data_IF_823519296447
#
_entry.id   IF_823519296447
#
_cell.length_a   1.000
_cell.length_b   1.000
_cell.length_c   1.000
_cell.angle_alpha   90.00
_cell.angle_beta   90.00
_cell.angle_gamma   90.00
#
_symmetry.space_group_name_H-M   'P 1'
#
loop_
_entity.id
_entity.type
_entity.pdbx_description
1 polymer ?
#
# COMPACT_ATOMS: atom_id res chain seq x y z
N UNK A 1 -16.32 14.44 10.83
CA UNK A 1 -17.62 13.48 10.41
C UNK A 1 -18.69 14.65 9.58
N UNK A 2 -19.33 14.20 8.55
CA UNK A 2 -19.90 15.59 7.26
C UNK A 2 -21.20 15.67 8.30
N UNK A 3 -21.90 16.16 8.72
CA UNK A 3 -23.02 16.88 9.54
C UNK A 3 -24.45 16.28 8.35
N UNK A 4 -23.83 16.68 7.43
CA UNK A 4 -24.99 16.81 6.33
C UNK A 4 -25.28 14.99 6.08
N UNK A 5 -24.02 14.27 6.05
CA UNK A 5 -24.14 12.59 5.72
C UNK A 5 -25.36 12.01 6.87
N UNK A 6 -24.56 12.43 8.07
CA UNK A 6 -25.38 11.87 9.29
C UNK A 6 -26.79 11.98 9.37
N UNK A 7 -27.11 13.31 8.77
CA UNK A 7 -28.32 13.83 8.74
C UNK A 7 -29.52 13.11 7.62
N UNK A 8 -28.63 12.73 6.56
CA UNK A 8 -29.34 11.45 4.91
C UNK A 8 -29.42 10.28 6.02
N UNK A 9 -28.76 9.50 6.87
CA UNK A 9 -28.69 8.19 7.21
C UNK A 9 -29.88 8.37 8.33
N UNK A 10 -29.86 9.24 9.47
CA UNK A 10 -30.87 9.27 9.96
C UNK A 10 -32.43 9.53 9.28
N UNK A 11 -32.22 9.91 7.98
CA UNK A 11 -33.51 10.38 7.02
C UNK A 11 -34.02 9.29 6.80
N UNK A 12 -32.91 8.23 5.99
CA UNK A 12 -33.44 6.99 5.52
C UNK A 12 -34.01 5.96 6.49
N UNK A 13 -32.90 5.70 7.55
CA UNK A 13 -33.48 5.18 8.56
C UNK A 13 -35.14 4.99 8.74
N UNK A 14 -35.46 6.66 9.04
CA UNK A 14 -36.80 7.05 9.72
C UNK A 14 -37.47 6.76 8.36
N UNK A 15 -37.38 7.30 7.00
CA UNK A 15 -38.70 7.39 6.18
C UNK A 15 -38.48 5.33 5.20
N UNK A 16 -37.99 4.51 5.89
CA UNK A 16 -37.76 2.86 5.72
C UNK A 16 -37.90 2.15 6.65
N UNK A 17 -38.48 3.04 7.96
CA UNK A 17 -38.33 2.15 9.10
C UNK A 17 -37.34 1.02 9.24
N UNK A 18 -35.60 1.45 8.98
CA UNK A 18 -34.75 0.31 9.48
C UNK A 18 -34.40 0.67 10.78
N UNK A 19 -33.84 -0.63 10.99
CA UNK A 19 -33.09 -0.60 12.55
C UNK A 19 -31.60 -0.05 12.44
N UNK A 20 -30.68 0.06 11.34
CA UNK A 20 -29.92 0.92 11.05
C UNK A 20 -29.77 1.22 9.21
N UNK A 21 -29.34 2.70 8.96
CA UNK A 21 -28.85 3.00 7.67
C UNK A 21 -27.16 3.45 7.85
N UNK A 22 -26.79 2.80 7.08
CA UNK A 22 -25.22 3.08 7.07
C UNK A 22 -24.53 3.22 5.52
N UNK A 23 -23.60 3.59 5.35
CA UNK A 23 -22.65 3.97 3.93
C UNK A 23 -21.61 2.69 4.04
N UNK A 24 -21.62 1.68 3.57
CA UNK A 24 -20.43 0.35 2.74
C UNK A 24 -19.64 1.07 1.78
N UNK A 25 -18.34 1.17 1.59
CA UNK A 25 -17.36 1.05 0.57
C UNK A 25 -17.03 -0.14 0.44
N UNK A 26 -17.46 -0.62 -1.23
CA UNK A 26 -17.26 -1.93 -1.82
C UNK A 26 -17.76 -3.56 -1.51
N UNK A 27 -16.98 -4.02 -1.88
CA UNK A 27 -17.52 -5.32 -1.53
C UNK A 27 -18.57 -6.22 -2.43
N UNK A 28 -19.02 -7.74 -2.03
CA UNK A 28 -20.32 -8.13 -2.93
C UNK A 28 -21.36 -7.76 -2.24
N UNK A 29 -23.00 -7.76 -3.26
CA UNK A 29 -23.80 -7.37 -2.45
C UNK A 29 -24.04 -8.58 -1.15
N UNK A 30 -24.67 -7.24 -0.18
CA UNK A 30 -25.44 -8.09 1.17
C UNK A 30 -26.12 -9.36 0.68
N UNK A 31 -25.38 -10.48 1.27
CA UNK A 31 -26.27 -11.81 0.89
C UNK A 31 -27.66 -11.88 2.32
N UNK A 32 -27.84 -10.66 3.08
CA UNK A 32 -28.33 -11.18 3.95
C UNK A 32 -29.49 -10.44 4.08
N UNK A 33 -31.27 -10.86 3.76
CA UNK A 33 -33.07 -10.89 3.71
C UNK A 33 -32.71 -10.08 4.12
N UNK A 34 -32.45 -9.38 5.44
CA UNK A 34 -32.63 -8.39 6.16
C UNK A 34 -31.95 -6.83 5.50
N UNK A 35 -31.31 -6.39 5.03
CA UNK A 35 -30.57 -6.13 4.01
C UNK A 35 -31.11 -5.39 2.99
N UNK A 36 -31.08 -4.27 2.84
CA UNK A 36 -31.67 -3.74 1.26
C UNK A 36 -30.54 -2.66 1.22
N UNK A 37 -30.10 -2.17 -0.01
CA UNK A 37 -29.21 -1.84 -0.14
C UNK A 37 -29.29 -1.40 -1.93
N UNK A 38 -28.82 -0.39 -2.09
CA UNK A 38 -28.43 0.69 -3.44
C UNK A 38 -26.58 1.24 -3.75
N UNK A 39 -26.82 1.06 -4.89
CA UNK A 39 -25.19 1.89 -5.53
C UNK A 39 -25.46 3.13 -5.26
N UNK A 40 -24.36 3.97 -4.75
CA UNK A 40 -24.29 5.41 -4.98
C UNK A 40 -23.16 5.59 -6.31
N UNK A 41 -22.87 7.07 -6.81
CA UNK A 41 -22.42 6.95 -8.10
C UNK A 41 -20.49 7.01 -7.48
N UNK A 42 -19.90 7.24 -6.00
CA UNK A 42 -18.77 7.31 -5.60
C UNK A 42 -18.41 5.63 -5.34
N UNK A 43 -18.78 4.57 -6.15
CA UNK A 43 -18.32 3.12 -5.50
C UNK A 43 -18.85 2.74 -3.98
N UNK A 44 -19.54 3.30 -3.24
CA UNK A 44 -20.10 3.19 -1.94
C UNK A 44 -21.56 2.71 -2.32
N UNK A 45 -21.77 2.15 -1.36
CA UNK A 45 -23.75 1.58 -1.31
C UNK A 45 -24.03 2.13 0.33
N UNK A 46 -25.25 2.48 -0.27
CA UNK A 46 -26.59 3.00 1.11
C UNK A 46 -27.17 1.45 1.18
N UNK A 47 -26.95 1.46 2.28
CA UNK A 47 -27.66 0.10 3.54
C UNK A 47 -28.18 0.30 4.37
N UNK A 48 -29.42 -0.19 4.30
CA UNK A 48 -30.65 -0.54 5.33
C UNK A 48 -30.56 -1.37 5.82
N UNK A 49 -30.88 -1.96 7.34
CA UNK A 49 -30.95 -3.17 7.77
C UNK A 49 -32.22 -2.45 8.73
N UNK A 50 -32.65 -4.48 8.86
CA UNK A 50 -33.84 -4.28 9.41
C UNK A 50 -33.62 -5.72 10.11
N UNK A 51 -34.37 -5.47 11.62
CA UNK A 51 -34.47 -6.26 12.54
C UNK A 51 -34.66 -8.09 11.60
N UNK A 52 -36.12 -7.36 11.10
CA UNK A 52 -36.60 -8.99 10.52
C UNK A 52 -36.77 -8.40 8.81
N UNK A 53 -36.83 -9.39 7.85
CA UNK A 53 -36.86 -9.31 6.48
C UNK A 53 -37.93 -8.63 5.87
N UNK A 54 -37.97 -7.13 5.57
CA UNK A 54 -39.06 -6.12 4.79
C UNK A 54 -39.79 -7.14 4.41
N UNK A 55 -41.38 -7.03 4.38
CA UNK A 55 -42.17 -7.31 3.53
C UNK A 55 -42.35 -7.25 2.45
N UNK A 56 -42.16 -6.25 1.80
CA UNK A 56 -41.78 -5.62 0.37
C UNK A 56 -40.51 -5.33 -0.03
N UNK A 57 -39.84 -6.09 -0.26
CA UNK A 57 -38.47 -5.49 -0.35
C UNK A 57 -37.94 -4.91 -1.83
N UNK A 58 -39.03 -5.00 -2.55
CA UNK A 58 -38.45 -4.24 -3.88
C UNK A 58 -39.74 -3.12 -3.92
N UNK A 59 -40.27 -2.34 -3.10
CA UNK A 59 -40.47 -1.40 -2.55
C UNK A 59 -39.36 -0.62 -1.50
N UNK A 60 -39.23 -1.25 -0.99
CA UNK A 60 -37.75 -0.85 0.12
C UNK A 60 -36.62 -0.54 -0.53
N UNK A 61 -36.46 -1.42 -1.87
CA UNK A 61 -35.50 -0.75 -2.86
C UNK A 61 -35.39 0.35 -3.48
N UNK A 62 -36.88 -0.03 -4.28
CA UNK A 62 -36.87 1.39 -4.88
C UNK A 62 -36.64 2.90 -4.13
N UNK A 63 -37.57 3.15 -2.99
CA UNK A 63 -37.83 4.46 -1.97
C UNK A 63 -36.17 4.60 -1.31
N UNK A 64 -35.14 3.46 -1.30
CA UNK A 64 -34.08 3.59 -1.11
C UNK A 64 -33.04 3.97 -2.10
N UNK A 65 -33.48 4.26 -3.65
CA UNK A 65 -32.86 4.53 -4.47
C UNK A 65 -33.40 5.80 -4.51
N UNK A 66 -34.80 5.88 -4.74
CA UNK A 66 -35.26 7.49 -4.81
C UNK A 66 -34.86 8.35 -3.86
N UNK A 67 -34.28 8.36 -2.13
CA UNK A 67 -34.24 8.87 -1.56
C UNK A 67 -32.33 9.36 -1.45
N UNK A 68 -31.74 8.24 -2.54
CA UNK A 68 -30.55 8.35 -2.94
C UNK A 68 -30.07 9.16 -3.81
N UNK A 69 -31.27 9.13 -4.44
CA UNK A 69 -31.15 9.94 -6.02
C UNK A 69 -31.46 11.31 -5.55
N UNK A 70 -32.03 12.06 -4.68
CA UNK A 70 -32.40 13.43 -4.42
C UNK A 70 -31.32 13.71 -3.26
N UNK A 71 -30.49 12.69 -2.44
CA UNK A 71 -29.50 13.66 -1.35
C UNK A 71 -28.46 13.72 -2.57
N UNK A 72 -28.16 13.37 -3.61
CA UNK A 72 -26.72 13.23 -4.36
C UNK A 72 -26.85 14.80 -5.31
N UNK A 73 -28.13 14.66 -5.71
CA UNK A 73 -28.58 16.33 -6.42
C UNK A 73 -28.09 17.14 -5.44
N UNK A 74 -28.18 17.02 -4.37
CA UNK A 74 -28.56 18.29 -3.05
C UNK A 74 -26.96 18.34 -2.97
N UNK A 75 -25.69 17.56 -3.10
CA UNK A 75 -24.09 17.22 -2.88
C UNK A 75 -23.77 17.81 -4.13
N UNK A 76 -24.39 17.97 -5.08
CA UNK A 76 -23.48 18.44 -6.35
C UNK A 76 -23.05 20.12 -6.65
N UNK A 77 -23.32 20.60 -5.58
CA UNK A 77 -22.51 21.89 -5.02
C UNK A 77 -21.25 22.23 -5.12
N UNK A 78 -20.36 21.38 -5.99
CA UNK A 78 -19.02 21.47 -6.06
C UNK A 78 -18.41 20.66 -6.82
N UNK A 79 -17.25 20.19 -7.58
CA UNK A 79 -16.05 19.41 -7.28
C UNK A 79 -16.62 18.10 -8.58
N UNK A 80 -16.02 18.92 -9.67
CA UNK A 80 -15.20 17.97 -10.62
C UNK A 80 -15.66 16.19 -10.91
N UNK A 81 -16.00 16.18 -12.05
CA UNK A 81 -16.09 14.42 -12.78
C UNK A 81 -14.46 13.66 -12.63
N UNK A 82 -15.12 12.99 -11.66
CA UNK A 82 -13.78 11.77 -11.71
C UNK A 82 -12.98 11.09 -12.63
N UNK A 83 -11.91 11.38 -12.71
CA UNK A 83 -10.68 10.40 -13.60
C UNK A 83 -10.91 8.71 -13.03
N UNK A 84 -10.82 7.97 -14.07
CA UNK A 84 -11.23 6.60 -13.71
C UNK A 84 -9.48 6.10 -12.66
N UNK A 85 -9.75 5.11 -12.10
CA UNK A 85 -9.00 4.66 -11.32
C UNK A 85 -7.40 3.80 -11.50
N UNK A 86 -7.54 3.96 -12.84
CA UNK A 86 -6.32 4.18 -13.25
C UNK A 86 -5.39 4.89 -13.78
N UNK A 87 -5.50 5.94 -13.90
CA UNK A 87 -4.62 7.12 -14.19
C UNK A 87 -3.97 7.84 -12.78
N UNK A 88 -4.41 7.92 -11.88
CA UNK A 88 -3.56 8.43 -10.76
C UNK A 88 -2.51 7.74 -10.31
N UNK A 89 -2.44 6.23 -10.15
CA UNK A 89 -1.42 5.50 -9.69
C UNK A 89 -0.49 5.26 -10.57
N UNK A 90 -0.89 5.22 -11.93
CA UNK A 90 0.29 5.42 -12.66
C UNK A 90 1.15 6.70 -13.12
N UNK A 91 0.48 7.49 -12.86
CA UNK A 91 0.76 9.11 -12.91
C UNK A 91 2.22 8.68 -11.53
N UNK A 92 1.70 8.70 -10.54
CA UNK A 92 2.39 8.67 -9.15
C UNK A 92 4.07 7.69 -9.69
N UNK A 93 3.65 6.22 -9.98
CA UNK A 93 4.34 5.61 -10.69
C UNK A 93 5.53 6.08 -11.52
N UNK A 94 5.20 7.12 -11.99
CA UNK A 94 6.03 7.61 -13.33
C UNK A 94 6.75 8.87 -12.69
N UNK A 95 6.18 9.40 -11.89
CA UNK A 95 6.54 11.06 -11.25
C UNK A 95 7.83 10.11 -10.07
N UNK A 96 7.40 9.06 -9.56
CA UNK A 96 9.05 8.31 -8.51
C UNK A 96 9.60 7.63 -9.75
N UNK A 97 9.25 6.89 -10.39
CA UNK A 97 10.48 6.93 -12.22
C UNK A 97 11.70 8.03 -12.07
N UNK A 98 10.41 9.03 -12.53
CA UNK A 98 11.71 10.80 -13.17
C UNK A 98 12.08 11.37 -11.58
N UNK A 99 11.85 11.10 -10.38
CA UNK A 99 12.45 11.13 -9.35
C UNK A 99 13.41 9.63 -8.84
N UNK A 100 13.66 8.92 -9.02
CA UNK A 100 14.77 8.09 -8.85
C UNK A 100 15.76 8.02 -9.72
N UNK A 101 15.50 8.45 -10.92
CA UNK A 101 16.83 8.86 -12.28
C UNK A 101 17.15 9.79 -11.65
N UNK A 102 16.38 11.17 -11.30
CA UNK A 102 17.16 12.27 -11.70
C UNK A 102 18.26 12.52 -10.20
N UNK A 103 17.69 11.33 -9.05
CA UNK A 103 18.11 11.40 -7.79
C UNK A 103 19.73 10.53 -7.67
N UNK A 104 19.57 9.50 -8.84
CA UNK A 104 20.52 8.59 -8.72
C UNK A 104 19.96 7.55 -8.31
N UNK A 105 19.35 7.20 -7.66
CA UNK A 105 18.61 5.93 -7.15
C UNK A 105 18.25 4.80 -7.59
N UNK A 106 18.32 3.60 -7.11
CA UNK A 106 17.94 2.36 -7.70
C UNK A 106 16.61 2.59 -7.73
N UNK A 107 15.51 2.83 -6.70
CA UNK A 107 14.68 3.42 -7.36
C UNK A 107 13.77 4.08 -5.85
N UNK A 108 12.27 4.81 -5.97
CA UNK A 108 11.43 5.46 -5.17
C UNK A 108 10.26 4.38 -5.25
N UNK A 109 9.94 4.68 -3.54
CA UNK A 109 8.49 4.62 -2.84
C UNK A 109 8.28 5.21 -2.29
N UNK A 110 6.75 5.34 -1.81
CA UNK A 110 5.54 5.74 -0.98
C UNK A 110 5.28 4.64 -0.49
N UNK A 111 5.41 5.10 1.34
CA UNK A 111 5.27 3.84 2.36
C UNK A 111 3.88 4.94 3.10
N UNK A 112 3.00 4.41 3.41
CA UNK A 112 2.32 4.69 4.45
C UNK A 112 3.04 4.11 6.00
N UNK A 113 3.18 5.12 7.50
CA UNK A 113 4.21 4.62 8.40
C UNK A 113 3.20 3.68 9.30
N UNK A 114 1.97 3.54 9.01
CA UNK A 114 1.13 2.25 10.18
C UNK A 114 0.24 1.16 8.85
N UNK A 115 0.26 1.46 7.92
CA UNK A 115 0.14 0.19 6.86
C UNK A 115 0.80 -0.80 6.06
N UNK A 116 0.64 -1.66 5.97
CA UNK A 116 1.46 -2.51 4.97
C UNK A 116 1.07 -1.80 3.71
N UNK A 117 0.85 -0.99 3.10
CA UNK A 117 0.57 -0.70 1.68
C UNK A 117 1.84 0.36 1.56
N UNK A 118 2.42 0.02 -0.08
CA UNK A 118 2.96 0.63 -0.93
C UNK A 118 2.33 1.05 -1.79
N UNK A 119 2.04 2.97 -1.68
CA UNK A 119 1.15 3.68 -2.41
C UNK A 119 1.88 3.72 -3.63
N UNK A 120 2.88 3.85 -4.05
CA UNK A 120 3.81 4.34 -5.28
C UNK A 120 4.82 3.62 -5.61
N UNK A 121 5.48 3.31 -6.57
CA UNK A 121 6.56 2.81 -6.87
C UNK A 121 7.12 3.12 -8.12
N UNK A 122 8.33 3.53 -8.01
CA UNK A 122 9.29 3.41 -9.52
C UNK A 122 9.50 2.15 -10.18
N UNK A 123 9.35 1.25 -9.54
CA UNK A 123 9.58 -0.52 -10.46
C UNK A 123 8.33 -0.58 -10.99
N UNK A 124 7.89 -1.87 -11.81
CA UNK A 124 6.99 -2.25 -12.50
C UNK A 124 6.07 -2.69 -11.63
N UNK A 125 4.94 -2.47 -11.01
CA UNK A 125 3.71 -3.35 -10.15
C UNK A 125 3.91 -4.62 -10.18
N UNK A 126 3.71 -4.71 -8.92
CA UNK A 126 2.99 -6.65 -8.76
C UNK A 126 2.10 -6.77 -7.98
N UNK A 127 1.68 -7.53 -8.32
CA UNK A 127 -0.21 -7.81 -7.42
C UNK A 127 -0.07 -8.06 -6.05
N UNK A 128 0.89 -8.16 -5.89
CA UNK A 128 1.51 -9.03 -4.23
C UNK A 128 2.67 -8.03 -3.44
N UNK A 129 3.18 -7.27 -3.91
CA UNK A 129 3.95 -6.26 -3.78
C UNK A 129 3.52 -5.32 -2.43
N UNK A 130 4.01 -6.07 -1.13
CA UNK A 130 3.46 -4.92 0.04
C UNK A 130 4.74 -4.57 1.03
N UNK A 131 4.45 -3.93 1.69
CA UNK A 131 5.83 -3.77 3.04
C UNK A 131 5.71 -4.83 3.65
N UNK A 132 4.91 -5.89 3.73
CA UNK A 132 5.55 -7.43 4.62
C UNK A 132 6.20 -7.71 3.54
N UNK A 133 5.86 -8.24 2.31
CA UNK A 133 6.89 -8.47 1.22
C UNK A 133 8.16 -8.15 1.36
N UNK A 134 8.07 -6.16 1.67
CA UNK A 134 9.48 -6.23 1.34
C UNK A 134 10.61 -6.66 2.61
N UNK A 135 9.62 -6.34 3.83
CA UNK A 135 10.54 -6.47 5.10
C UNK A 135 11.32 -8.33 5.02
N UNK A 136 10.35 -9.05 4.58
CA UNK A 136 10.87 -10.56 4.84
C UNK A 136 11.74 -10.65 3.37
N UNK A 137 11.51 -10.03 2.48
CA UNK A 137 12.74 -9.99 1.70
C UNK A 137 14.01 -9.38 2.18
N UNK A 138 13.42 -8.16 2.72
CA UNK A 138 15.50 -7.73 3.22
C UNK A 138 15.84 -8.55 3.93
N UNK A 139 15.15 -9.28 4.79
CA UNK A 139 15.87 -10.25 6.21
C UNK A 139 16.28 -11.37 5.73
N UNK A 140 15.41 -12.19 4.39
CA UNK A 140 16.56 -13.19 3.70
C UNK A 140 17.72 -12.84 2.87
N UNK A 141 17.51 -11.13 2.75
CA UNK A 141 19.07 -11.37 1.51
C UNK A 141 20.12 -10.83 2.85
N UNK A 142 19.70 -10.77 4.01
CA UNK A 142 20.56 -10.16 5.33
C UNK A 142 20.94 -11.99 5.31
N UNK A 143 20.27 -12.16 5.63
CA UNK A 143 20.42 -13.60 6.73
C UNK A 143 21.30 -14.66 4.95
N UNK A 144 21.17 -14.54 3.45
CA UNK A 144 22.31 -14.98 2.92
C UNK A 144 23.37 -14.51 2.86
N UNK A 145 23.20 -13.17 3.01
CA UNK A 145 24.92 -12.68 3.33
C UNK A 145 25.85 -12.65 4.24
N UNK A 146 25.01 -12.76 5.57
CA UNK A 146 25.20 -13.56 6.76
C UNK A 146 26.54 -14.59 6.74
N UNK A 147 25.73 -15.33 5.97
CA UNK A 147 26.37 -16.71 5.43
C UNK A 147 27.46 -16.54 4.16
N UNK A 148 27.76 -15.25 4.39
CA UNK A 148 28.98 -15.12 3.38
C UNK A 148 28.87 -15.10 1.74
N UNK A 149 27.37 -15.08 1.27
CA UNK A 149 26.64 -15.91 -0.08
C UNK A 149 26.23 -14.56 -0.59
N UNK A 150 26.74 -14.46 -1.67
CA UNK A 150 25.70 -13.00 -2.41
C UNK A 150 24.70 -13.59 -2.94
N UNK A 151 23.23 -13.00 -2.62
CA UNK A 151 21.89 -13.57 -2.85
C UNK A 151 21.93 -13.34 -4.59
N UNK A 152 22.13 -12.24 -5.00
CA UNK A 152 21.85 -11.50 -6.54
C UNK A 152 22.87 -13.18 -7.54
N UNK A 153 23.72 -13.40 -6.82
CA UNK A 153 24.76 -14.53 -7.54
C UNK A 153 23.92 -16.09 -7.22
N UNK A 154 23.30 -16.17 -6.45
CA UNK A 154 22.68 -17.47 -5.96
C UNK A 154 21.18 -17.28 -6.99
N UNK A 155 20.45 -15.89 -7.03
CA UNK A 155 19.17 -15.90 -7.95
C UNK A 155 19.57 -16.24 -9.35
N UNK A 156 20.86 -16.36 -9.94
CA UNK A 156 21.49 -16.46 -11.37
C UNK A 156 21.24 -17.94 -11.27
N UNK A 157 21.91 -18.53 -10.47
CA UNK A 157 22.17 -20.20 -10.48
C UNK A 157 21.04 -20.74 -11.13
N UNK A 158 20.75 -22.06 -12.01
CA UNK A 158 19.71 -23.04 -12.18
C UNK A 158 20.11 -23.88 -10.99
N UNK A 159 18.84 -24.87 -10.40
CA UNK A 159 18.50 -25.51 -9.10
C UNK A 159 19.71 -26.39 -9.10
N UNK A 160 20.42 -27.12 -10.02
CA UNK A 160 21.07 -27.75 -9.65
C UNK A 160 22.66 -27.05 -8.96
N UNK A 161 23.46 -25.71 -9.84
CA UNK A 161 24.15 -25.31 -9.80
C UNK A 161 23.86 -24.52 -8.40
N UNK A 162 22.56 -24.03 -7.70
CA UNK A 162 22.39 -23.41 -6.41
C UNK A 162 22.74 -24.59 -5.85
N UNK A 163 22.19 -25.62 -5.57
CA UNK A 163 22.07 -26.84 -4.67
C UNK A 163 23.87 -27.33 -4.26
N UNK A 164 24.76 -26.97 -5.58
CA UNK A 164 25.90 -27.49 -5.50
C UNK A 164 26.69 -26.15 -5.15
N UNK A 165 26.38 -24.91 -5.45
CA UNK A 165 27.06 -23.91 -4.60
C UNK A 165 26.87 -23.89 -3.37
N UNK A 166 24.90 -23.79 -2.86
CA UNK A 166 24.75 -24.31 -1.24
C UNK A 166 25.52 -25.23 -0.12
N UNK A 167 26.17 -26.21 -1.07
CA UNK A 167 26.45 -27.34 -0.48
C UNK A 167 28.50 -26.79 -0.48
N UNK A 168 28.59 -26.13 -0.87
CA UNK A 168 30.24 -25.54 -0.80
C UNK A 168 30.26 -24.94 0.49
N UNK A 169 29.13 -24.07 1.07
CA UNK A 169 29.09 -22.70 1.84
C UNK A 169 29.06 -23.90 3.58
N UNK A 170 29.70 -22.65 4.55
CA UNK A 170 29.36 -23.25 5.98
C UNK A 170 27.88 -23.34 6.59
N UNK A 171 27.22 -23.41 5.87
CA UNK A 171 25.96 -23.56 6.13
C UNK A 171 25.45 -25.15 6.54
N UNK A 172 24.10 -25.49 7.55
CA UNK A 172 24.06 -26.48 8.29
C UNK A 172 23.10 -26.72 7.23
N UNK A 173 22.36 -28.20 6.82
CA UNK A 173 21.26 -29.14 6.33
C UNK A 173 20.04 -28.25 5.91
N UNK A 174 19.38 -27.67 7.35
CA UNK A 174 18.41 -26.88 7.63
C UNK A 174 18.53 -25.61 7.08
N UNK A 175 19.16 -24.94 7.36
CA UNK A 175 19.64 -23.46 6.71
C UNK A 175 19.39 -23.47 5.08
N UNK A 176 20.11 -23.98 4.80
CA UNK A 176 21.04 -24.34 3.05
C UNK A 176 19.42 -24.43 2.75
N UNK A 177 18.08 -25.75 3.13
CA UNK A 177 16.56 -25.65 2.65
C UNK A 177 15.91 -24.61 2.77
N UNK A 178 16.17 -23.68 3.78
CA UNK A 178 15.44 -22.59 4.22
C UNK A 178 15.76 -21.61 3.12
N UNK A 179 17.35 -21.41 2.60
CA UNK A 179 17.78 -20.19 1.90
C UNK A 179 17.28 -20.44 0.52
N UNK A 180 17.27 -22.20 -0.08
CA UNK A 180 17.24 -22.43 -1.01
C UNK A 180 15.28 -22.33 -1.12
N UNK A 181 14.62 -22.20 -0.23
CA UNK A 181 12.68 -21.94 -0.21
C UNK A 181 12.86 -20.68 -0.16
N UNK A 182 13.39 -19.70 0.23
CA UNK A 182 13.11 -18.57 0.09
C UNK A 182 13.90 -17.97 -1.18
N UNK A 183 15.01 -18.34 -2.04
CA UNK A 183 15.24 -17.88 -3.58
C UNK A 183 14.30 -18.54 -4.52
N UNK A 184 13.71 -19.71 -4.79
CA UNK A 184 12.62 -20.01 -5.18
C UNK A 184 11.57 -18.64 -5.41
N UNK A 185 10.72 -18.97 -3.44
CA UNK A 185 9.98 -17.63 -3.67
C UNK A 185 10.42 -16.45 -4.48
N UNK A 186 11.06 -15.95 -4.15
CA UNK A 186 11.72 -14.64 -4.76
C UNK A 186 11.74 -15.10 -6.20
N UNK A 187 12.23 -15.90 -7.47
CA UNK A 187 12.02 -16.31 -8.08
C UNK A 187 10.93 -15.83 -9.18
N UNK A 188 9.88 -17.05 -8.10
CA UNK A 188 8.57 -17.12 -8.72
C UNK A 188 7.48 -16.21 -8.74
N UNK A 189 7.95 -15.00 -7.59
CA UNK A 189 7.54 -13.58 -7.72
C UNK A 189 8.68 -12.36 -8.87
N UNK A 190 9.54 -12.90 -9.33
CA UNK A 190 10.83 -11.89 -9.33
C UNK A 190 10.58 -11.58 -11.13
N UNK A 191 10.95 -10.79 -11.56
CA UNK A 191 11.76 -10.13 -12.73
C UNK A 191 12.93 -10.74 -12.43
N UNK A 192 12.87 -11.54 -13.91
CA UNK A 192 14.28 -12.95 -14.41
C UNK A 192 15.93 -11.97 -14.69
N UNK A 193 15.98 -10.43 -14.33
CA UNK A 193 17.09 -9.95 -14.43
C UNK A 193 18.18 -9.66 -13.17
N UNK A 194 19.27 -9.45 -13.17
CA UNK A 194 19.94 -9.36 -11.88
C UNK A 194 20.10 -7.80 -11.55
N UNK A 195 19.72 -6.85 -12.62
CA UNK A 195 19.26 -5.84 -12.34
C UNK A 195 18.09 -5.59 -11.44
N UNK A 196 17.09 -6.04 -11.94
CA UNK A 196 16.01 -6.09 -11.45
C UNK A 196 15.89 -7.27 -9.95
N UNK A 197 17.06 -7.65 -9.53
CA UNK A 197 17.22 -8.47 -8.45
C UNK A 197 17.41 -7.29 -7.63
N UNK A 198 18.52 -6.89 -7.86
CA UNK A 198 19.26 -5.60 -7.07
C UNK A 198 18.25 -4.63 -6.88
N UNK A 199 17.66 -3.83 -7.59
CA UNK A 199 16.79 -2.65 -7.63
C UNK A 199 15.65 -3.45 -6.40
N UNK A 200 15.22 -4.14 -6.27
CA UNK A 200 14.08 -5.28 -5.63
C UNK A 200 14.59 -5.22 -4.18
N UNK A 201 15.80 -5.58 -3.96
CA UNK A 201 16.44 -6.05 -2.64
C UNK A 201 16.99 -4.55 -1.60
N UNK A 202 17.65 -3.49 -2.62
CA UNK A 202 17.86 -2.19 -2.88
C UNK A 202 16.60 -1.61 -2.22
N UNK A 203 15.12 -1.55 -2.40
CA UNK A 203 14.43 -1.24 -2.04
C UNK A 203 13.70 -1.92 -1.06
N UNK A 204 13.69 -3.52 -1.04
CA UNK A 204 13.09 -3.47 0.25
C UNK A 204 13.84 -3.49 1.77
N UNK A 205 15.52 -3.21 1.40
CA UNK A 205 16.14 -3.29 2.40
C UNK A 205 16.31 -1.37 2.79
N UNK A 206 15.74 -0.72 1.83
CA UNK A 206 15.46 0.52 2.46
C UNK A 206 14.16 0.49 3.25
N UNK A 207 13.32 -0.23 2.71
CA UNK A 207 11.74 0.00 3.49
C UNK A 207 11.78 -0.69 4.97
N UNK A 208 12.46 -1.45 4.68
CA UNK A 208 13.22 -2.21 6.36
C UNK A 208 14.17 -1.26 6.97
N UNK A 209 14.52 -0.44 7.02
CA UNK A 209 15.45 0.39 7.86
C UNK A 209 14.45 1.38 8.27
N UNK A 210 13.24 1.76 6.61
CA UNK A 210 12.90 3.24 7.43
C UNK A 210 11.55 2.96 8.41
N UNK A 211 11.06 1.25 8.29
CA UNK A 211 9.94 0.55 9.67
C UNK A 211 10.76 0.67 10.17
N UNK A 212 12.14 0.47 10.84
CA UNK A 212 12.88 -0.28 11.57
C UNK A 212 13.15 0.89 12.81
N UNK A 213 13.46 0.62 14.27
CA UNK A 213 13.59 1.12 15.74
C UNK A 213 14.68 2.62 15.17
N UNK A 214 15.57 2.49 13.86
CA UNK A 214 16.32 3.57 14.07
C UNK A 214 16.05 4.74 13.44
N UNK A 215 14.91 4.21 12.30
CA UNK A 215 14.50 5.29 11.56
C UNK A 215 13.42 6.51 13.07
N UNK A 216 13.42 5.55 13.56
CA UNK A 216 12.53 6.17 14.73
C UNK A 216 12.91 7.39 15.65
N UNK A 217 14.36 6.80 15.65
CA UNK A 217 15.58 7.64 16.67
C UNK A 217 16.14 8.76 15.71
N UNK A 218 16.23 8.32 14.84
CA UNK A 218 17.15 9.14 13.75
C UNK A 218 16.49 9.80 12.59
N UNK A 219 15.31 10.18 12.92
CA UNK A 219 14.56 10.91 12.36
C UNK A 219 14.29 12.45 12.68
N UNK A 220 15.11 13.60 12.06
CA UNK A 220 15.41 14.92 12.32
C UNK A 220 13.97 15.42 11.23
N UNK A 221 13.45 16.17 12.26
CA UNK A 221 12.18 17.24 11.22
C UNK A 221 11.57 16.25 10.35
N UNK A 222 11.27 14.73 10.49
CA UNK A 222 10.89 13.80 9.50
C UNK A 222 11.81 13.58 8.11
N UNK A 223 13.20 13.54 8.08
CA UNK A 223 13.87 12.99 7.18
C UNK A 223 15.03 12.15 7.99
N UNK A 224 14.66 10.93 6.95
CA UNK A 224 15.67 9.96 7.91
C UNK A 224 16.67 9.66 6.57
N UNK A 225 18.16 9.62 6.89
CA UNK A 225 19.29 8.94 6.25
C UNK A 225 19.94 7.79 6.72
N UNK A 226 20.21 7.20 5.77
CA UNK A 226 21.33 5.90 5.99
C UNK A 226 21.84 5.11 5.20
N UNK A 227 23.31 5.20 5.51
CA UNK A 227 23.96 4.29 4.92
C UNK A 227 24.94 3.24 5.31
N UNK A 228 25.05 2.37 3.97
CA UNK A 228 26.34 1.02 4.47
C UNK A 228 26.52 0.67 2.93
N UNK A 229 27.44 -0.37 3.27
CA UNK A 229 27.72 -0.64 2.13
C UNK A 229 27.03 -1.92 1.29
N UNK A 230 25.44 -1.97 1.57
CA UNK A 230 24.67 -2.63 1.20
C UNK A 230 23.74 -1.80 0.51
N UNK A 231 23.15 -0.61 1.42
CA UNK A 231 22.23 0.19 0.93
C UNK A 231 22.13 1.54 1.20
N UNK A 232 22.12 2.35 0.65
CA UNK A 232 21.96 3.61 1.16
C UNK A 232 20.38 4.35 0.78
N UNK A 233 20.14 4.99 1.82
CA UNK A 233 18.93 5.27 2.09
C UNK A 233 18.86 6.69 2.01
N UNK A 234 17.45 7.34 1.28
CA UNK A 234 16.81 8.63 1.80
C UNK A 234 15.73 8.51 2.19
N UNK A 235 14.90 8.65 3.15
CA UNK A 235 13.68 9.30 3.44
C UNK A 235 12.87 10.22 4.07
N UNK A 236 11.53 11.00 3.36
CA UNK A 236 10.94 12.04 3.88
C UNK A 236 9.55 11.80 4.51
N UNK A 237 9.14 12.02 5.24
CA UNK A 237 8.30 12.24 5.85
C UNK A 237 7.15 14.05 4.86
N UNK A 238 5.50 12.92 4.64
CA UNK A 238 4.71 14.19 4.26
C UNK A 238 3.28 13.61 4.65
N UNK A 239 2.78 14.79 4.42
CA UNK A 239 1.47 14.50 4.66
C UNK A 239 0.77 13.57 6.17
N UNK A 240 1.58 13.96 7.10
CA UNK A 240 1.81 13.32 8.43
C UNK A 240 1.68 11.97 8.85
N UNK A 241 1.49 10.81 7.25
CA UNK A 241 1.23 9.31 7.51
C UNK A 241 2.48 9.25 6.39
N UNK A 242 2.65 9.28 5.75
CA UNK A 242 3.37 9.20 4.21
C UNK A 242 4.94 9.18 4.31
N UNK A 243 5.91 8.36 4.08
CA UNK A 243 7.47 8.42 3.21
C UNK A 243 7.24 8.31 2.24
N UNK A 244 8.32 8.99 1.45
CA UNK A 244 9.24 8.88 0.80
C UNK A 244 10.21 8.37 0.58
N UNK A 245 10.82 7.35 -0.19
CA UNK A 245 12.32 6.45 0.11
C UNK A 245 12.14 6.39 -1.03
N UNK A 246 14.10 7.05 -0.80
CA UNK A 246 14.99 6.31 -2.20
C UNK A 246 16.05 5.40 -1.41
N UNK A 247 16.43 4.57 -2.59
CA UNK A 247 17.14 3.60 -2.21
C UNK A 247 18.31 3.41 -3.25
N UNK A 248 19.55 3.17 -2.67
CA UNK A 248 20.92 3.46 -3.29
C UNK A 248 21.68 2.73 -3.00
N UNK A 249 22.58 2.21 -3.94
CA UNK A 249 23.42 1.00 -4.18
C UNK A 249 24.43 0.80 -3.06
N UNK A 250 24.80 1.69 -2.39
CA UNK A 250 25.49 1.80 -1.51
C UNK A 250 25.36 3.41 -1.02
N UNK A 251 26.67 4.26 -0.50
CA UNK A 251 27.18 5.45 -0.20
C UNK A 251 26.18 6.10 -1.44
N UNK A 252 25.89 7.51 -0.87
CA UNK A 252 25.63 8.44 -1.79
C UNK A 252 25.38 9.68 -1.28
N UNK A 253 24.73 10.94 -2.19
CA UNK A 253 25.02 12.37 -2.20
C UNK A 253 23.80 12.59 -1.45
N UNK A 254 23.90 12.87 0.20
CA UNK A 254 22.54 13.33 0.68
C UNK A 254 22.18 14.84 0.14
N UNK A 255 23.01 15.91 -0.11
CA UNK A 255 22.29 17.01 -1.34
C UNK A 255 21.97 16.53 -2.33
N UNK A 256 22.32 15.85 -3.15
CA UNK A 256 21.82 15.64 -4.55
C UNK A 256 20.30 14.94 -4.03
N UNK A 257 20.11 13.90 -3.26
CA UNK A 257 19.06 13.33 -2.97
C UNK A 257 18.01 14.38 -2.32
N UNK A 258 17.76 15.47 -1.54
CA UNK A 258 17.41 16.82 -1.23
C UNK A 258 17.45 17.12 -1.82
N UNK A 259 17.78 18.02 -2.61
CA UNK A 259 17.80 18.65 -3.84
C UNK A 259 16.69 17.93 -4.99
N UNK A 260 16.46 16.67 -5.27
CA UNK A 260 15.92 16.21 -6.13
C UNK A 260 14.40 15.84 -5.32
N UNK A 261 14.42 15.88 -4.33
CA UNK A 261 13.37 15.64 -3.31
C UNK A 261 12.35 16.41 -3.35
N UNK A 262 12.97 17.68 -2.93
CA UNK A 262 12.53 18.65 -2.39
C UNK A 262 11.69 19.66 -3.92
N UNK A 263 11.95 19.37 -5.10
CA UNK A 263 11.38 19.68 -6.63
C UNK A 263 10.94 18.26 -6.81
N UNK A 264 10.47 17.21 -6.23
CA UNK A 264 9.97 16.53 -6.93
C UNK A 264 8.27 16.05 -5.33
N UNK A 265 8.49 16.15 -4.29
CA UNK A 265 7.84 16.57 -3.77
C UNK A 265 6.61 16.96 -3.38
N UNK A 266 6.21 18.22 -4.07
CA UNK A 266 4.79 18.95 -4.26
C UNK A 266 4.16 18.14 -4.97
N UNK A 267 4.40 17.34 -5.88
CA UNK A 267 4.15 16.80 -7.03
C UNK A 267 3.35 15.38 -6.57
N UNK A 268 4.40 14.70 -6.14
CA UNK A 268 4.02 13.26 -5.25
C UNK A 268 3.18 13.55 -4.40
N UNK A 269 3.16 14.39 -3.24
CA UNK A 269 2.09 14.57 -2.45
C UNK A 269 0.43 14.80 -2.81
N UNK A 270 0.62 15.22 -3.63
CA UNK A 270 -1.09 16.04 -4.50
C UNK A 270 -1.03 14.57 -5.51
N UNK A 271 -0.60 13.71 -5.96
CA UNK A 271 -0.69 12.99 -6.46
C UNK A 271 -1.05 11.61 -5.58
N UNK A 272 -0.59 11.45 -4.54
CA UNK A 272 -0.70 10.45 -3.13
C UNK A 272 -2.29 11.24 -2.75
N UNK A 273 -1.95 12.04 -1.82
CA UNK A 273 -3.50 12.43 -1.68
C UNK A 273 -4.77 12.75 -2.95
N UNK A 274 -4.72 12.36 -3.85
CA UNK A 274 -5.69 12.20 -4.93
C UNK A 274 -5.71 10.49 -5.19
N UNK A 275 -5.46 9.78 -4.58
CA UNK A 275 -5.72 8.65 -4.72
C UNK A 275 -6.59 8.03 -3.70
N UNK A 276 -7.37 6.99 -4.50
CA UNK A 276 -8.56 6.63 -3.58
C UNK A 276 -7.55 6.04 -2.08
N UNK A 277 -8.96 6.12 -0.75
CA UNK A 277 -8.98 5.09 -0.05
C UNK A 277 -8.16 3.57 -0.08
N UNK A 278 -7.34 2.96 -0.04
CA UNK A 278 -6.88 1.36 -0.47
C UNK A 278 -7.55 0.14 0.31
N UNK A 279 -8.57 -0.17 -0.14
CA UNK A 279 -8.93 -1.26 1.24
C UNK A 279 -8.07 -1.89 1.52
N UNK A 280 -8.18 -2.49 3.05
CA UNK A 280 -7.69 -3.46 3.39
C UNK A 280 -7.97 -4.85 3.25
N UNK A 281 -6.63 -5.85 3.03
CA UNK A 281 -7.06 -7.00 2.83
C UNK A 281 -8.02 -7.57 3.81
N UNK A 282 -9.08 -8.45 3.28
CA UNK A 282 -9.97 -8.89 4.20
C UNK A 282 -9.10 -9.68 5.40
N UNK A 283 -9.26 -9.47 6.74
CA UNK A 283 -8.40 -9.68 7.55
C UNK A 283 -8.35 -8.91 8.90
N UNK A 284 -7.94 -7.45 8.86
CA UNK A 284 -7.41 -6.33 9.36
C UNK A 284 -8.97 -6.16 11.09
N UNK A 285 -8.39 -6.40 11.55
CA UNK A 285 -9.34 -6.50 13.09
C UNK A 285 -9.78 -4.98 13.12
N UNK A 286 -11.37 -4.68 12.79
CA UNK A 286 -11.96 -3.83 12.98
C UNK A 286 -12.31 -3.34 14.60
N UNK A 287 -11.76 -2.84 15.11
CA UNK A 287 -11.72 -2.42 16.04
C UNK A 287 -12.85 -0.76 16.63
N UNK A 288 -13.81 -1.37 16.80
CA UNK A 288 -15.06 0.18 17.14
C UNK A 288 -15.04 0.60 18.51
N UNK A 289 -14.13 1.82 18.43
CA UNK A 289 -14.40 2.53 19.70
C UNK A 289 -15.59 3.36 19.78
N UNK A 290 -16.23 2.65 21.34
CA UNK A 290 -16.85 3.15 21.68
C UNK A 290 -16.78 4.77 22.13
N UNK A 291 -17.89 5.22 22.39
CA UNK A 291 -17.62 6.77 22.70
C UNK A 291 -17.12 6.50 24.00
N UNK A 292 -16.44 7.26 24.46
CA UNK A 292 -16.71 7.52 25.84
C UNK A 292 -17.76 8.49 26.78
N UNK A 293 -18.53 7.45 27.33
CA UNK A 293 -19.27 8.36 28.34
C UNK A 293 -19.87 9.33 29.07
#
# INVERSE_FOLDING_TARGET
>A
MDSALLRFLDLVQRELSADDALIELGGKPPADPRAVWCALPNGSRLVARFAEPPGEPAEVSRRLEELSAAFAGLSSGGGAQRPAHGGSTHRLDDELEVLAQRAGALGAVVVDDASPVIWGTSEPRRDEADVGYALLLAQWADDVEHAGVNLIDLLELDDLALEQTLATTSLGPGERETIAGHLQKIRERGSRSPNAWRRQVAIARAIDRVRGPAASEGAVHGRFVGQDEQVGVYARSFASIYRLVLAYPGPFSELQAEGAVQHALPQIERLVLALPPIDPRPGAKVVRLTRPS
#
